data_IF_513799024533
#
_entry.id   IF_513799024533
#
_cell.length_a   1.000
_cell.length_b   1.000
_cell.length_c   1.000
_cell.angle_alpha   90.00
_cell.angle_beta   90.00
_cell.angle_gamma   90.00
#
_symmetry.space_group_name_H-M   'P 1'
#
loop_
_entity.id
_entity.type
_entity.pdbx_description
1 polymer ?
#
# COMPACT_ATOMS: atom_id res chain seq x y z
N UNK A 1 -16.08 -3.48 3.96
CA UNK A 1 -17.03 -4.31 4.73
C UNK A 1 -15.88 -5.13 5.36
N UNK A 2 -14.63 -5.68 4.84
CA UNK A 2 -13.79 -6.35 5.04
C UNK A 2 -12.63 -5.72 6.19
N UNK A 3 -12.52 -4.67 6.25
CA UNK A 3 -12.01 -4.08 7.64
C UNK A 3 -12.55 -4.02 8.60
N UNK A 4 -14.37 -4.09 8.63
CA UNK A 4 -15.01 -3.89 9.41
C UNK A 4 -15.02 -5.91 9.96
N UNK A 5 -15.22 -6.53 9.38
CA UNK A 5 -15.43 -7.77 10.03
C UNK A 5 -13.96 -8.05 10.65
N UNK A 6 -12.79 -7.70 10.24
CA UNK A 6 -11.55 -8.25 11.10
C UNK A 6 -11.41 -6.91 12.24
N UNK A 7 -12.05 -6.39 12.38
CA UNK A 7 -12.69 -5.42 13.38
C UNK A 7 -13.42 -6.13 14.65
N UNK A 8 -14.18 -7.24 13.80
CA UNK A 8 -15.09 -7.96 14.84
C UNK A 8 -13.97 -9.22 15.30
N UNK A 9 -12.94 -9.45 14.86
CA UNK A 9 -12.16 -10.78 14.46
C UNK A 9 -13.01 -12.08 14.05
N UNK A 10 -13.69 -11.42 13.10
CA UNK A 10 -14.16 -12.82 11.98
C UNK A 10 -13.27 -12.51 11.24
N UNK A 11 -12.45 -13.41 11.21
CA UNK A 11 -11.11 -14.14 9.56
C UNK A 11 -11.54 -14.28 9.17
N UNK A 12 -12.98 -15.38 9.15
CA UNK A 12 -13.49 -16.31 7.81
C UNK A 12 -14.31 -14.91 6.97
N UNK A 13 -15.10 -14.46 8.04
CA UNK A 13 -15.90 -13.14 6.98
C UNK A 13 -14.98 -12.22 6.01
N UNK A 14 -14.17 -11.69 6.98
CA UNK A 14 -12.92 -10.86 6.02
C UNK A 14 -12.26 -11.98 4.59
N UNK A 15 -12.24 -12.69 5.07
CA UNK A 15 -11.36 -13.37 3.68
C UNK A 15 -12.23 -14.12 2.61
N UNK A 16 -13.76 -13.89 2.61
CA UNK A 16 -14.64 -14.20 1.72
C UNK A 16 -14.58 -12.79 1.62
N UNK A 17 -15.06 -11.89 1.83
CA UNK A 17 -14.80 -10.42 1.45
C UNK A 17 -14.11 -10.04 0.87
N UNK A 18 -12.72 -10.21 0.97
CA UNK A 18 -11.42 -10.04 0.50
C UNK A 18 -11.14 -10.79 -1.26
N UNK A 19 -11.73 -12.41 -0.96
CA UNK A 19 -11.89 -12.64 -2.29
C UNK A 19 -12.30 -12.26 -2.98
N UNK A 20 -13.89 -11.40 -2.78
CA UNK A 20 -14.89 -11.06 -3.68
C UNK A 20 -14.30 -9.74 -4.22
N UNK A 21 -13.80 -9.11 -3.10
CA UNK A 21 -12.76 -7.75 -3.65
C UNK A 21 -11.59 -8.04 -4.84
N UNK A 22 -11.20 -9.09 -4.72
CA UNK A 22 -9.95 -9.55 -5.91
C UNK A 22 -10.75 -9.79 -7.09
N UNK A 23 -11.54 -10.42 -7.04
CA UNK A 23 -12.61 -10.86 -8.09
C UNK A 23 -13.03 -9.62 -9.01
N UNK A 24 -13.71 -8.54 -8.07
CA UNK A 24 -14.28 -7.66 -8.90
C UNK A 24 -13.14 -6.59 -9.27
N UNK A 25 -12.48 -6.69 -8.46
CA UNK A 25 -11.09 -5.86 -9.20
C UNK A 25 -10.27 -6.00 -10.79
N UNK A 26 -10.34 -7.58 -10.62
CA UNK A 26 -9.82 -8.24 -11.92
C UNK A 26 -10.86 -7.89 -12.94
N UNK A 27 -12.17 -7.83 -12.53
CA UNK A 27 -13.08 -7.29 -14.04
C UNK A 27 -13.26 -5.85 -14.19
N UNK A 28 -12.37 -4.89 -13.29
CA UNK A 28 -12.92 -3.51 -13.63
C UNK A 28 -12.05 -3.05 -15.10
N UNK A 29 -12.21 -2.55 -16.39
CA UNK A 29 -11.84 -1.73 -17.11
C UNK A 29 -11.01 -0.42 -16.50
N UNK A 30 -11.45 -0.08 -15.73
CA UNK A 30 -10.47 1.17 -15.56
C UNK A 30 -9.37 0.79 -14.74
N UNK A 31 -8.46 1.00 -14.86
CA UNK A 31 -6.74 0.62 -14.66
C UNK A 31 -6.70 1.59 -12.90
N UNK A 32 -7.25 2.93 -12.71
CA UNK A 32 -6.94 3.45 -11.67
C UNK A 32 -8.23 3.15 -10.25
N UNK A 33 -9.15 2.61 -10.90
CA UNK A 33 -10.61 2.38 -10.07
C UNK A 33 -9.64 0.79 -9.60
N UNK A 34 -9.42 -0.02 -10.59
CA UNK A 34 -8.46 -1.15 -10.24
C UNK A 34 -8.30 -0.85 -9.05
N UNK A 35 -6.59 -0.55 -9.11
CA UNK A 35 -5.34 -0.03 -8.29
C UNK A 35 -5.88 0.19 -6.87
N UNK A 36 -6.45 1.00 -6.89
CA UNK A 36 -7.15 1.52 -5.47
C UNK A 36 -7.88 0.34 -4.82
N UNK A 37 -8.97 -0.18 -5.84
CA UNK A 37 -9.84 -1.28 -4.90
C UNK A 37 -8.49 -2.60 -4.46
N UNK A 38 -7.26 -2.98 -5.71
CA UNK A 38 -6.56 -3.91 -4.91
C UNK A 38 -6.03 -3.38 -3.62
N UNK A 39 -5.19 -2.11 -3.81
CA UNK A 39 -4.60 -1.38 -2.44
C UNK A 39 -5.44 -1.64 -1.39
N UNK A 40 -6.92 -1.16 -1.49
CA UNK A 40 -7.49 -1.14 -0.38
C UNK A 40 -7.60 -2.82 0.53
N UNK A 41 -7.40 -3.78 -0.77
CA UNK A 41 -8.04 -5.25 -0.18
C UNK A 41 -6.40 -5.47 0.13
N UNK A 42 -5.27 -5.10 -0.08
CA UNK A 42 -4.11 -5.41 0.36
C UNK A 42 -3.85 -4.57 1.40
N UNK A 43 -4.25 -3.70 2.30
CA UNK A 43 -4.47 -3.17 3.49
C UNK A 43 -5.19 -4.01 4.57
N UNK A 44 -6.08 -5.04 4.19
CA UNK A 44 -6.59 -5.63 4.84
C UNK A 44 -6.00 -6.58 5.08
N UNK A 45 -5.34 -7.74 4.18
CA UNK A 45 -4.98 -8.76 3.71
C UNK A 45 -3.57 -8.65 5.01
N UNK A 46 -2.93 -7.49 4.90
CA UNK A 46 -1.18 -7.40 5.33
C UNK A 46 -1.70 -7.74 6.99
N UNK A 47 -2.75 -7.07 7.79
CA UNK A 47 -3.17 -7.18 8.93
C UNK A 47 -3.29 -8.83 9.19
N UNK A 48 -3.72 -9.61 8.18
CA UNK A 48 -4.05 -11.20 8.72
C UNK A 48 -2.89 -11.48 8.09
N UNK A 49 -2.15 -11.74 6.82
CA UNK A 49 -0.92 -12.32 6.40
C UNK A 49 -0.16 -11.32 6.09
N UNK A 50 0.87 -11.09 6.20
CA UNK A 50 2.03 -10.13 5.85
C UNK A 50 2.88 -10.87 4.54
N UNK A 51 2.84 -12.29 4.27
CA UNK A 51 3.34 -12.64 3.60
C UNK A 51 2.64 -12.57 2.49
N UNK A 52 1.45 -13.25 2.26
CA UNK A 52 0.00 -12.92 0.95
C UNK A 52 0.19 -11.29 0.64
N UNK A 53 0.00 -10.27 1.70
CA UNK A 53 -0.06 -8.75 1.46
C UNK A 53 1.67 -8.55 0.72
N UNK A 54 2.26 -9.21 1.27
CA UNK A 54 3.19 -8.56 0.05
C UNK A 54 3.28 -9.29 -1.42
N UNK A 55 3.21 -10.16 -1.64
CA UNK A 55 2.60 -10.91 -2.97
C UNK A 55 1.76 -10.10 -3.45
N UNK A 56 0.40 -9.78 -2.82
CA UNK A 56 -0.38 -8.82 -3.75
C UNK A 56 0.21 -7.30 -3.93
N UNK A 57 0.75 -6.97 -2.79
CA UNK A 57 1.41 -5.53 -3.11
C UNK A 57 2.55 -5.62 -4.19
N UNK A 58 3.03 -6.61 -4.53
CA UNK A 58 3.90 -6.95 -5.47
C UNK A 58 3.27 -7.00 -7.22
N UNK A 59 2.06 -7.67 -7.13
CA UNK A 59 1.21 -7.91 -8.42
C UNK A 59 0.86 -5.94 -8.35
N UNK A 60 0.16 -5.70 -7.34
CA UNK A 60 -0.16 -3.91 -7.80
C UNK A 60 0.64 -3.13 -8.23
N UNK A 61 2.16 -3.63 -7.56
CA UNK A 61 3.04 -2.88 -8.50
C UNK A 61 3.63 -3.22 -9.91
N UNK A 62 3.57 -4.07 -10.05
CA UNK A 62 3.61 -4.61 -11.64
C UNK A 62 2.64 -4.01 -12.42
N UNK A 63 1.61 -4.06 -12.11
CA UNK A 63 0.23 -3.44 -12.07
C UNK A 63 0.29 -2.00 -12.80
N UNK A 64 1.05 -1.34 -11.50
CA UNK A 64 1.11 0.28 -11.82
C UNK A 64 2.16 0.46 -12.88
N UNK A 65 3.34 -0.43 -12.98
CA UNK A 65 4.19 -0.51 -13.97
C UNK A 65 3.95 -0.84 -15.04
N UNK A 66 3.32 -1.77 -15.39
CA UNK A 66 2.72 -1.58 -16.64
C UNK A 66 1.76 -0.78 -17.51
N UNK A 67 0.85 -0.26 -16.36
CA UNK A 67 0.02 0.83 -17.12
C UNK A 67 0.69 2.16 -16.81
N UNK A 68 2.32 2.33 -16.06
CA UNK A 68 3.00 4.15 -16.52
C UNK A 68 3.46 3.64 -18.17
N UNK A 69 4.04 2.28 -18.35
CA UNK A 69 4.37 2.41 -20.19
C UNK A 69 3.24 2.42 -21.11
N UNK A 70 2.47 1.80 -20.84
CA UNK A 70 1.41 2.02 -22.05
C UNK A 70 1.17 2.94 -22.24
N UNK A 71 1.01 4.55 -21.33
CA UNK A 71 0.75 5.54 -20.73
C UNK A 71 2.19 6.29 -21.79
N UNK A 72 3.31 5.94 -21.40
CA UNK A 72 4.68 6.30 -21.76
C UNK A 72 4.96 6.20 -23.36
N UNK A 73 4.31 5.06 -24.33
CA UNK A 73 4.35 4.52 -25.54
C UNK A 73 3.08 5.38 -26.17
N UNK A 74 2.27 5.24 -25.93
CA UNK A 74 1.32 6.63 -26.30
C UNK A 74 1.54 7.58 -26.44
N UNK A 75 2.21 8.71 -26.14
CA UNK A 75 2.58 9.88 -26.22
C UNK A 75 3.72 9.84 -26.78
N UNK A 76 4.33 8.81 -27.54
CA UNK A 76 5.81 8.91 -28.42
C UNK A 76 5.01 9.13 -29.83
N UNK A 77 3.95 8.71 -29.96
CA UNK A 77 3.18 9.01 -31.34
C UNK A 77 1.96 10.22 -31.54
N UNK A 78 1.70 10.98 -30.60
CA UNK A 78 0.95 12.49 -30.65
C UNK A 78 1.85 13.60 -29.97
N UNK A 79 1.86 14.82 -31.06
CA UNK A 79 2.20 16.13 -29.92
C UNK A 79 2.05 16.15 -28.95
N UNK A 80 2.40 16.77 -27.72
CA UNK A 80 2.18 17.14 -26.72
C UNK A 80 1.42 18.19 -26.27
N UNK A 81 0.11 17.65 -26.59
CA UNK A 81 -1.03 19.23 -26.02
C UNK A 81 -1.82 18.04 -24.99
N UNK A 82 -1.58 17.86 -23.75
CA UNK A 82 -2.30 17.72 -22.42
C UNK A 82 -1.14 17.91 -20.88
N UNK A 83 -1.55 18.59 -20.04
CA UNK A 83 -0.79 18.74 -18.96
C UNK A 83 -1.46 17.93 -18.14
N UNK A 84 -2.17 16.45 -18.35
CA UNK A 84 -2.81 16.32 -17.61
C UNK A 84 -1.92 15.26 -16.31
N UNK A 85 -1.57 15.92 -15.76
CA UNK A 85 -1.01 15.18 -14.53
C UNK A 85 -1.53 13.97 -13.68
N UNK A 86 -2.90 14.09 -13.98
CA UNK A 86 -3.95 13.05 -13.74
C UNK A 86 -3.24 12.01 -12.89
N UNK A 87 -3.59 10.71 -13.83
CA UNK A 87 -2.99 9.38 -13.03
C UNK A 87 -1.81 9.11 -12.51
N UNK A 88 -0.70 9.79 -12.38
CA UNK A 88 0.67 9.51 -12.25
C UNK A 88 0.84 10.26 -10.58
N UNK A 89 -0.12 11.25 -10.34
CA UNK A 89 -0.28 12.42 -9.42
C UNK A 89 -1.38 11.77 -8.21
N UNK A 90 -2.28 10.97 -8.67
CA UNK A 90 -3.18 9.90 -8.24
C UNK A 90 -2.55 9.06 -7.97
N UNK A 91 -2.06 8.44 -8.65
CA UNK A 91 -1.14 7.06 -8.24
C UNK A 91 -0.25 7.09 -6.77
N UNK A 92 0.78 8.41 -7.06
CA UNK A 92 1.50 9.10 -5.80
C UNK A 92 0.58 9.14 -4.46
N UNK A 93 -0.57 9.90 -4.39
CA UNK A 93 -1.71 10.62 -3.30
C UNK A 93 -1.58 9.01 -2.77
N UNK A 94 -2.55 8.67 -3.66
CA UNK A 94 -3.30 6.82 -3.13
C UNK A 94 -2.02 5.96 -2.56
N UNK A 95 -0.58 6.12 -2.97
CA UNK A 95 0.71 5.43 -2.32
C UNK A 95 0.83 6.01 -1.24
N UNK A 96 1.10 7.33 -0.66
CA UNK A 96 1.00 8.05 0.30
C UNK A 96 0.13 8.26 1.67
N UNK A 97 -0.96 7.82 1.17
CA UNK A 97 -2.41 7.41 1.85
C UNK A 97 -2.68 6.14 2.68
N UNK A 98 -1.75 5.48 1.55
CA UNK A 98 -2.27 3.87 1.74
C UNK A 98 -1.16 3.10 2.66
N UNK A 99 -1.49 2.80 3.90
CA UNK A 99 -0.69 1.85 4.86
C UNK A 99 -0.18 0.99 4.80
N UNK A 100 -0.29 -0.22 3.65
CA UNK A 100 0.02 -1.30 3.43
C UNK A 100 1.34 -1.18 3.57
N UNK A 101 2.25 0.16 3.39
CA UNK A 101 3.69 -0.05 2.82
C UNK A 101 4.54 -0.09 3.85
N UNK A 102 3.55 0.81 4.70
CA UNK A 102 3.89 1.45 6.03
C UNK A 102 3.78 -0.32 7.14
N UNK A 103 2.57 -0.81 6.99
CA UNK A 103 2.67 -2.10 7.78
C UNK A 103 3.87 -3.06 7.35
N UNK A 104 3.87 -2.79 5.48
CA UNK A 104 5.04 -4.40 5.48
C UNK A 104 6.69 -3.93 5.95
N UNK A 105 6.80 -2.55 6.48
CA UNK A 105 7.86 -2.40 6.62
C UNK A 105 7.76 -2.17 7.71
N UNK A 106 7.47 -2.30 8.76
CA UNK A 106 7.47 -3.10 9.98
C UNK A 106 7.47 -4.44 10.27
N UNK A 107 7.20 -5.02 9.56
CA UNK A 107 8.00 -6.75 9.74
C UNK A 107 8.90 -7.00 8.93
N UNK A 108 8.97 -6.30 7.66
CA UNK A 108 10.21 -6.73 6.41
C UNK A 108 10.72 -4.90 6.19
N UNK A 109 11.02 -4.04 6.32
CA UNK A 109 12.04 -3.23 5.71
C UNK A 109 12.13 -2.72 4.60
N UNK A 110 13.16 -4.24 4.09
CA UNK A 110 14.47 -4.25 2.92
C UNK A 110 13.14 -4.96 2.06
N UNK A 111 12.18 -5.78 2.07
CA UNK A 111 11.52 -5.62 1.40
C UNK A 111 10.84 -4.97 0.65
N UNK A 112 9.80 -4.01 1.64
CA UNK A 112 8.81 -3.25 1.46
C UNK A 112 9.39 -1.91 0.71
N UNK A 113 10.89 -1.88 1.08
CA UNK A 113 11.60 -0.74 0.41
C UNK A 113 11.87 -0.42 -0.93
N UNK A 114 12.40 -2.04 -1.43
CA UNK A 114 12.84 -2.78 -2.72
C UNK A 114 11.72 -2.46 -3.33
N UNK A 115 10.53 -2.93 -2.97
CA UNK A 115 8.71 -2.60 -3.77
C UNK A 115 9.01 -1.11 -3.63
N UNK A 116 8.85 -0.58 -2.98
CA UNK A 116 8.71 0.78 -3.30
C UNK A 116 9.76 1.70 -4.24
N UNK A 117 11.25 0.92 -4.51
CA UNK A 117 12.25 1.56 -4.98
C UNK A 117 11.26 1.05 -6.50
N UNK A 118 10.74 -0.24 -6.84
CA UNK A 118 10.72 -0.76 -7.80
C UNK A 118 9.46 -0.09 -8.55
N UNK A 119 9.05 1.08 -8.18
CA UNK A 119 7.83 1.82 -8.97
C UNK A 119 8.61 2.33 -10.15
N UNK A 120 7.99 2.40 -11.39
CA UNK A 120 8.90 3.36 -12.87
C UNK A 120 8.50 4.51 -12.67
N UNK A 121 7.25 4.69 -12.22
CA UNK A 121 7.17 6.15 -11.83
C UNK A 121 7.69 6.90 -10.56
N UNK A 122 8.60 8.10 -10.93
CA UNK A 122 9.20 8.78 -9.80
C UNK A 122 8.75 9.08 -8.83
N UNK A 123 7.93 10.09 -8.89
CA UNK A 123 6.47 10.29 -8.09
C UNK A 123 5.89 9.60 -6.56
N UNK A 124 5.39 8.37 -7.47
CA UNK A 124 4.98 7.23 -6.92
C UNK A 124 5.71 6.48 -6.16
N UNK A 125 6.83 6.29 -6.38
CA UNK A 125 7.91 5.66 -6.09
C UNK A 125 8.57 6.34 -4.59
N UNK A 126 8.49 7.63 -4.70
CA UNK A 126 8.99 8.49 -3.73
C UNK A 126 7.71 8.24 -2.60
N UNK A 127 6.65 8.73 -3.24
CA UNK A 127 5.79 8.53 -2.26
C UNK A 127 5.43 7.18 -1.35
N UNK A 128 5.60 6.07 -2.03
CA UNK A 128 6.02 4.76 -1.61
C UNK A 128 6.96 4.69 -0.42
N UNK A 129 8.70 5.21 -0.87
CA UNK A 129 9.39 5.42 -0.17
C UNK A 129 8.70 5.80 1.70
N UNK A 130 8.34 7.30 1.27
CA UNK A 130 8.00 7.72 2.74
C UNK A 130 7.09 7.21 3.20
N UNK A 131 6.31 6.21 2.93
CA UNK A 131 5.30 5.55 3.22
C UNK A 131 5.96 4.40 4.38
N UNK A 132 7.04 3.22 3.54
CA UNK A 132 7.99 2.88 4.13
C UNK A 132 8.39 3.21 5.22
N UNK A 133 9.34 4.35 5.32
CA UNK A 133 9.90 5.21 6.16
C UNK A 133 9.08 5.42 7.25
N UNK A 134 7.53 6.17 6.87
CA UNK A 134 7.18 7.08 7.89
C UNK A 134 6.49 5.07 9.26
N UNK A 135 6.31 4.30 7.87
CA UNK A 135 5.85 2.87 9.40
C UNK A 135 6.94 2.20 10.28
N UNK A 136 8.18 2.29 9.91
CA UNK A 136 8.78 2.43 10.71
C UNK A 136 9.56 3.39 12.19
N UNK A 137 9.62 4.75 11.71
CA UNK A 137 9.65 6.04 12.38
C UNK A 137 8.18 5.57 13.60
N UNK A 138 7.21 5.50 12.77
CA UNK A 138 5.99 5.53 14.19
C UNK A 138 5.79 4.01 15.02
N UNK A 139 6.70 3.01 14.45
CA UNK A 139 7.13 1.82 15.36
C UNK A 139 8.30 2.47 16.45
N UNK A 140 9.39 2.86 16.32
CA UNK A 140 9.97 3.35 17.02
C UNK A 140 9.47 4.63 18.08
N UNK A 141 8.53 5.20 17.47
CA UNK A 141 8.09 6.21 18.91
C UNK A 141 7.24 5.45 19.34
N UNK A 142 6.31 4.69 19.20
CA UNK A 142 5.30 3.76 19.99
C UNK A 142 6.28 2.62 21.24
N UNK A 143 7.07 2.10 20.86
CA UNK A 143 8.38 1.60 21.94
C UNK A 143 8.99 3.00 22.63
N UNK A 144 9.33 3.52 22.40
CA UNK A 144 9.85 4.56 23.26
C UNK A 144 8.83 5.29 24.82
N UNK A 145 7.57 5.39 24.06
CA UNK A 145 6.43 5.62 24.90
C UNK A 145 6.05 4.56 26.06
N UNK A 146 6.06 3.37 25.26
CA UNK A 146 5.92 1.97 26.59
C UNK A 146 6.93 1.60 27.77
N UNK A 147 8.09 2.15 27.31
CA UNK A 147 9.70 1.62 27.78
C UNK A 147 9.40 3.21 28.59
N UNK A 148 8.84 4.01 28.78
CA UNK A 148 8.78 5.13 29.65
C UNK A 148 7.69 4.90 30.99
N UNK A 149 6.57 4.06 30.29
CA UNK A 149 5.48 3.90 30.88
C UNK A 149 6.06 3.28 32.27
N UNK A 150 6.87 1.95 31.72
CA UNK A 150 7.46 0.81 32.41
C UNK A 150 8.18 1.28 33.55
N UNK A 151 9.31 2.45 33.59
CA UNK A 151 10.20 3.28 34.24
C UNK A 151 9.47 3.79 35.09
N UNK A 152 8.07 4.28 34.90
CA UNK A 152 8.03 4.74 35.90
C UNK A 152 6.71 4.35 36.68
N UNK A 153 6.38 3.48 36.10
CA UNK A 153 5.12 2.45 37.24
C UNK A 153 6.82 1.60 38.27
N UNK A 154 7.36 1.02 37.93
CA UNK A 154 8.54 0.82 38.48
C UNK A 154 9.30 1.18 39.79
N UNK A 155 8.80 2.85 39.95
CA UNK A 155 9.09 3.31 40.92
C UNK A 155 8.78 4.01 41.94
N UNK A 156 7.16 3.76 41.68
CA UNK A 156 6.63 3.62 43.22
C UNK A 156 5.99 2.20 43.75
N UNK A 157 7.33 1.38 43.63
CA UNK A 157 6.92 0.30 44.12
C UNK A 157 8.25 0.11 45.04
#
# INVERSE_FOLDING_TARGET
>A
MAQKALDQKDNTGAAQWLMEAEQLAGKAEDSTGRINQLLSTAEVIVQLDSDRGLSLMTSIVDTINAESRKTAENKTGQEAVSPDRGPDLFVANTLLENKILSHLARVDFEAALSLAQSIVQKEGSVAAQLGVCRGVLAQSSQRKVEEKGKRKVGREQ
#
